data_IF_737405260082
#
_entry.id   IF_737405260082
#
_cell.length_a   1.000
_cell.length_b   1.000
_cell.length_c   1.000
_cell.angle_alpha   90.00
_cell.angle_beta   90.00
_cell.angle_gamma   90.00
#
_symmetry.space_group_name_H-M   'P 1'
#
loop_
_entity.id
_entity.type
_entity.pdbx_description
1 polymer ?
#
# COMPACT_ATOMS: atom_id res chain seq x y z
N UNK A 1 -66.65 16.09 10.17
CA UNK A 1 -66.26 15.37 11.46
C UNK A 1 -64.33 15.47 10.87
N UNK A 2 -63.62 15.97 12.13
CA UNK A 2 -62.56 16.88 12.11
C UNK A 2 -61.42 16.33 11.39
N UNK A 3 -60.89 17.15 10.07
CA UNK A 3 -59.62 17.44 9.57
C UNK A 3 -58.06 17.07 11.32
N UNK A 4 -57.15 16.28 10.21
CA UNK A 4 -56.03 15.93 11.34
C UNK A 4 -55.08 15.53 10.30
N UNK A 5 -53.92 17.17 10.76
CA UNK A 5 -53.06 17.63 9.61
C UNK A 5 -51.68 16.33 9.83
N UNK A 6 -50.72 16.19 8.88
CA UNK A 6 -49.97 15.01 8.72
C UNK A 6 -48.62 15.75 9.07
N UNK A 7 -48.21 14.81 9.92
CA UNK A 7 -46.69 14.73 10.57
C UNK A 7 -45.88 13.43 10.90
N UNK A 8 -44.79 13.00 10.42
CA UNK A 8 -43.74 11.68 10.50
C UNK A 8 -44.19 10.25 9.76
N UNK A 9 -43.61 10.99 8.27
CA UNK A 9 -43.17 9.81 7.31
C UNK A 9 -42.33 9.83 6.27
N UNK A 10 -40.96 11.02 7.01
CA UNK A 10 -40.01 11.08 5.73
C UNK A 10 -38.37 10.23 6.71
N UNK A 11 -38.81 9.88 7.60
CA UNK A 11 -37.44 9.17 8.33
C UNK A 11 -37.64 7.51 8.18
N UNK A 12 -38.44 7.41 7.80
CA UNK A 12 -38.49 5.51 7.31
C UNK A 12 -37.82 4.86 6.59
N UNK A 13 -37.54 5.47 5.50
CA UNK A 13 -37.42 5.71 4.45
C UNK A 13 -35.52 5.92 3.86
N UNK A 14 -34.89 6.29 4.85
CA UNK A 14 -33.67 6.58 5.27
C UNK A 14 -32.74 5.90 5.50
N UNK A 15 -33.33 5.04 6.88
CA UNK A 15 -32.47 4.16 7.87
C UNK A 15 -32.55 2.39 7.04
N UNK A 16 -33.92 2.62 6.63
CA UNK A 16 -33.98 0.96 5.47
C UNK A 16 -32.45 0.98 4.03
N UNK A 17 -32.65 1.84 3.33
CA UNK A 17 -31.29 2.04 2.56
C UNK A 17 -30.25 1.85 2.80
N UNK A 18 -29.78 2.85 4.84
CA UNK A 18 -28.47 2.70 5.46
C UNK A 18 -28.03 1.07 5.59
N UNK A 19 -29.49 0.41 5.96
CA UNK A 19 -29.25 -0.54 6.62
C UNK A 19 -29.21 -2.01 5.81
N UNK A 20 -29.81 -2.05 4.37
CA UNK A 20 -29.36 -2.30 3.06
C UNK A 20 -27.74 -2.26 2.44
N UNK A 21 -27.30 -1.07 3.03
CA UNK A 21 -26.02 -0.78 2.33
C UNK A 21 -25.02 -1.61 3.64
N UNK A 22 -25.36 -1.72 4.59
CA UNK A 22 -25.03 -2.27 5.74
C UNK A 22 -25.05 -3.48 5.15
N UNK A 23 -26.11 -4.27 4.95
CA UNK A 23 -26.14 -5.99 4.87
C UNK A 23 -25.40 -5.93 3.77
N UNK A 24 -25.07 -5.31 2.11
CA UNK A 24 -24.64 -6.00 1.70
C UNK A 24 -23.07 -5.49 1.03
N UNK A 25 -22.00 -4.71 1.65
CA UNK A 25 -20.97 -4.17 1.50
C UNK A 25 -19.91 -5.43 1.65
N UNK A 26 -20.39 -6.69 2.06
CA UNK A 26 -19.38 -7.77 2.43
C UNK A 26 -19.80 -8.60 0.54
N UNK A 27 -20.66 -8.11 0.02
CA UNK A 27 -20.86 -8.99 -1.50
C UNK A 27 -19.85 -8.71 -2.62
N UNK A 28 -19.55 -9.55 -2.90
CA UNK A 28 -18.29 -9.51 -4.06
C UNK A 28 -19.44 -8.96 -5.77
N UNK A 29 -18.99 -8.21 -6.55
CA UNK A 29 -19.47 -7.85 -7.67
C UNK A 29 -18.83 -8.40 -9.15
N UNK A 30 -19.57 -8.36 -9.88
CA UNK A 30 -18.56 -8.58 -11.52
C UNK A 30 -17.92 -7.56 -11.87
N UNK A 31 -16.95 -7.44 -12.44
CA UNK A 31 -16.07 -6.36 -13.21
C UNK A 31 -16.82 -5.41 -14.36
N UNK A 32 -18.06 -5.76 -14.64
CA UNK A 32 -19.26 -5.00 -15.62
C UNK A 32 -20.28 -4.16 -14.62
N UNK A 33 -20.30 -4.63 -13.25
CA UNK A 33 -20.89 -4.02 -12.22
C UNK A 33 -20.54 -2.80 -11.41
N UNK A 34 -18.91 -2.56 -12.05
CA UNK A 34 -18.08 -1.75 -10.79
C UNK A 34 -18.29 -0.34 -11.69
N UNK A 35 -18.11 0.51 -10.33
CA UNK A 35 -18.03 2.19 -11.07
C UNK A 35 -16.56 2.02 -11.82
N UNK A 36 -16.74 2.88 -12.91
CA UNK A 36 -15.49 3.29 -13.70
C UNK A 36 -14.07 3.36 -13.31
N UNK A 37 -13.44 3.64 -12.20
CA UNK A 37 -12.92 3.68 -11.22
C UNK A 37 -12.10 3.27 -10.72
N UNK A 38 -12.82 1.73 -10.65
CA UNK A 38 -12.44 0.96 -9.94
C UNK A 38 -12.17 -0.11 -11.05
N UNK A 39 -12.98 -0.08 -12.27
CA UNK A 39 -12.19 -1.43 -13.01
C UNK A 39 -11.07 -1.30 -14.03
N UNK A 40 -10.24 -1.59 -12.95
CA UNK A 40 -8.91 -1.96 -13.58
C UNK A 40 -8.72 -2.89 -14.76
N UNK A 41 -8.89 -4.30 -14.56
CA UNK A 41 -8.46 -5.41 -15.63
C UNK A 41 -9.25 -5.89 -15.93
N UNK A 42 -9.77 -5.99 -16.61
CA UNK A 42 -11.13 -6.88 -17.46
C UNK A 42 -11.30 -8.07 -17.45
N UNK A 43 -9.95 -8.65 -17.34
CA UNK A 43 -9.20 -10.30 -17.27
C UNK A 43 -10.15 -11.15 -16.27
N UNK A 44 -10.23 -10.15 -15.11
CA UNK A 44 -10.45 -10.50 -14.03
C UNK A 44 -12.09 -10.11 -13.73
N UNK A 45 -12.78 -11.53 -13.91
CA UNK A 45 -14.49 -11.47 -13.89
C UNK A 45 -15.54 -11.37 -13.05
N UNK A 46 -14.46 -11.06 -11.76
CA UNK A 46 -15.84 -11.45 -10.58
C UNK A 46 -14.67 -11.25 -9.33
N UNK A 47 -15.67 -10.99 -7.77
CA UNK A 47 -14.93 -11.38 -6.51
C UNK A 47 -14.55 -9.83 -6.42
N UNK A 48 -14.96 -8.92 -7.52
CA UNK A 48 -14.60 -7.81 -6.66
C UNK A 48 -14.67 -7.03 -5.40
N UNK A 49 -14.67 -6.04 -4.50
CA UNK A 49 -15.27 -5.55 -3.39
C UNK A 49 -16.35 -4.03 -4.29
N UNK A 50 -16.95 -3.60 -3.50
CA UNK A 50 -17.91 -2.72 -3.46
C UNK A 50 -17.34 -1.29 -3.20
N UNK A 51 -17.60 -0.14 -3.60
CA UNK A 51 -16.81 0.84 -3.42
C UNK A 51 -17.33 1.37 -2.00
N UNK A 52 -16.81 1.30 -1.03
CA UNK A 52 -16.95 0.92 0.82
C UNK A 52 -17.37 2.22 1.40
N UNK A 53 -16.89 3.59 0.87
CA UNK A 53 -16.57 4.99 1.69
C UNK A 53 -16.58 4.78 2.80
N UNK A 54 -15.74 4.06 3.27
CA UNK A 54 -15.27 3.66 4.63
C UNK A 54 -14.08 2.80 4.99
N UNK A 55 -12.98 3.62 5.73
CA UNK A 55 -11.66 3.10 5.68
C UNK A 55 -11.95 1.88 6.67
N UNK A 56 -13.20 1.85 7.52
CA UNK A 56 -13.42 0.62 8.75
C UNK A 56 -13.52 -0.75 7.77
N UNK A 57 -14.83 -0.82 6.97
CA UNK A 57 -14.96 -1.55 5.86
C UNK A 57 -13.90 -1.70 5.15
N UNK A 58 -13.11 -1.30 4.53
CA UNK A 58 -11.76 -1.54 3.68
C UNK A 58 -10.74 -2.37 4.46
N UNK A 59 -11.02 -1.71 5.53
CA UNK A 59 -9.53 -2.70 6.82
C UNK A 59 -10.50 -4.27 7.05
N UNK A 60 -11.67 -4.40 7.66
CA UNK A 60 -12.13 -5.39 7.87
C UNK A 60 -12.39 -6.30 6.45
N UNK A 61 -12.06 -5.71 5.04
CA UNK A 61 -12.21 -6.56 4.07
C UNK A 61 -10.66 -7.50 4.03
N UNK A 62 -9.79 -7.09 4.58
CA UNK A 62 -8.20 -7.58 4.47
C UNK A 62 -8.56 -9.06 5.10
N UNK A 63 -9.63 -9.54 6.10
CA UNK A 63 -10.14 -10.64 6.57
C UNK A 63 -10.68 -11.55 5.54
N UNK A 64 -10.86 -10.80 4.52
CA UNK A 64 -11.84 -11.99 3.31
C UNK A 64 -11.20 -12.02 1.89
N UNK A 65 -11.62 -13.07 1.81
CA UNK A 65 -11.58 -13.15 0.33
C UNK A 65 -12.02 -13.30 -1.37
N UNK A 66 -11.51 -12.13 -1.82
CA UNK A 66 -11.66 -11.30 -3.00
C UNK A 66 -10.91 -11.14 -3.84
N UNK A 67 -10.75 -10.01 -4.94
CA UNK A 67 -9.84 -9.94 -6.21
C UNK A 67 -8.21 -9.67 -5.45
N UNK A 68 -8.45 -8.31 -4.48
CA UNK A 68 -7.30 -8.16 -4.28
C UNK A 68 -6.31 -8.67 -2.94
N UNK A 69 -6.94 -9.75 -2.00
CA UNK A 69 -6.15 -10.13 -1.53
C UNK A 69 -5.08 -10.80 -1.30
N UNK A 70 -4.65 -11.59 -2.49
CA UNK A 70 -3.02 -11.90 -2.80
C UNK A 70 -2.38 -10.67 -2.82
N UNK A 71 -2.97 -9.37 -3.24
CA UNK A 71 -1.99 -8.46 -3.70
C UNK A 71 -1.81 -7.87 -2.05
N UNK A 72 -3.10 -7.71 -0.83
CA UNK A 72 -2.98 -7.64 -0.12
C UNK A 72 -1.45 -8.21 0.61
N UNK A 73 -2.00 -9.48 0.98
CA UNK A 73 -1.16 -10.02 1.93
C UNK A 73 0.40 -10.42 1.17
N UNK A 74 0.77 -10.60 0.44
CA UNK A 74 1.71 -10.81 -0.21
C UNK A 74 3.10 -9.79 -0.17
N UNK A 75 2.07 -8.28 0.14
CA UNK A 75 2.95 -7.04 -0.03
C UNK A 75 2.36 -6.86 1.87
N UNK A 76 2.05 -7.31 2.51
CA UNK A 76 1.67 -6.78 3.55
C UNK A 76 2.77 -7.55 4.86
N UNK A 77 2.98 -9.13 4.79
CA UNK A 77 3.47 -10.07 5.16
C UNK A 77 5.14 -9.26 5.10
N UNK A 78 5.32 -9.18 4.17
CA UNK A 78 6.82 -8.58 4.16
C UNK A 78 7.36 -7.41 4.64
N UNK A 79 6.06 -6.65 4.50
CA UNK A 79 6.30 -5.01 5.07
C UNK A 79 6.41 -5.21 6.56
N UNK A 80 5.60 -6.05 7.39
CA UNK A 80 5.69 -6.52 8.63
C UNK A 80 6.71 -6.74 9.12
N UNK A 81 7.25 -7.62 8.22
CA UNK A 81 8.52 -8.36 8.59
C UNK A 81 10.09 -7.78 8.28
N UNK A 82 9.99 -6.93 7.37
CA UNK A 82 11.34 -6.30 7.06
C UNK A 82 12.23 -5.31 8.14
N UNK A 83 11.42 -4.72 8.77
CA UNK A 83 12.69 -3.89 10.14
C UNK A 83 12.48 -5.34 11.27
N UNK A 84 11.66 -5.78 11.46
CA UNK A 84 11.93 -7.04 12.77
C UNK A 84 13.05 -7.88 12.32
N UNK A 85 13.07 -8.02 10.53
CA UNK A 85 14.31 -8.89 10.18
C UNK A 85 15.60 -8.40 9.95
N UNK A 86 15.47 -6.67 9.71
CA UNK A 86 16.78 -6.21 9.77
C UNK A 86 17.32 -6.32 10.98
N UNK A 87 16.66 -6.08 12.21
CA UNK A 87 16.88 -6.18 13.76
C UNK A 87 17.68 -7.05 13.67
N UNK A 88 17.00 -8.89 13.37
CA UNK A 88 17.61 -9.85 13.59
C UNK A 88 18.47 -9.88 12.99
N UNK A 89 18.84 -9.75 11.67
CA UNK A 89 20.22 -9.65 10.92
C UNK A 89 21.07 -8.97 11.35
N UNK A 90 21.15 -7.74 12.05
CA UNK A 90 21.90 -7.00 12.41
C UNK A 90 22.63 -7.65 14.06
N UNK A 91 21.58 -8.02 14.88
CA UNK A 91 22.30 -8.61 15.76
C UNK A 91 23.37 -10.25 15.54
N UNK A 92 22.54 -10.43 14.63
CA UNK A 92 23.22 -12.14 14.34
C UNK A 92 24.50 -11.99 13.65
N UNK A 93 24.79 -10.73 12.71
CA UNK A 93 25.64 -10.41 12.02
C UNK A 93 27.10 -9.56 13.45
N UNK A 94 26.21 -8.96 14.07
CA UNK A 94 27.47 -8.03 15.34
C UNK A 94 28.30 -8.41 15.28
N UNK A 95 28.59 -10.10 15.63
CA UNK A 95 29.40 -10.84 16.31
C UNK A 95 30.29 -11.47 15.53
N UNK A 96 30.13 -11.34 13.97
CA UNK A 96 30.73 -11.74 13.14
C UNK A 96 31.64 -11.00 12.19
N UNK A 97 31.04 -9.53 12.22
CA UNK A 97 32.13 -8.81 11.52
C UNK A 97 32.28 -7.60 12.39
N UNK A 98 33.60 -7.08 13.32
CA UNK A 98 33.75 -6.66 14.59
C UNK A 98 34.26 -5.21 13.58
N UNK A 99 34.45 -5.33 12.17
CA UNK A 99 34.87 -4.22 11.23
C UNK A 99 33.88 -3.32 10.82
N UNK A 100 32.55 -3.98 10.84
CA UNK A 100 31.15 -3.36 10.44
C UNK A 100 31.43 -1.76 10.78
N UNK A 101 31.09 -0.71 9.88
CA UNK A 101 30.90 0.85 10.35
C UNK A 101 29.55 0.84 11.06
N UNK A 102 29.15 2.24 10.84
CA UNK A 102 28.01 2.84 11.11
C UNK A 102 27.42 2.93 9.70
N UNK A 103 28.29 3.37 8.50
CA UNK A 103 28.17 3.28 7.14
C UNK A 103 27.48 2.20 6.53
N UNK A 104 28.14 1.18 7.31
CA UNK A 104 27.06 -0.36 6.50
C UNK A 104 26.07 -0.27 7.36
N UNK A 105 25.75 0.12 8.35
CA UNK A 105 24.34 -0.30 9.55
C UNK A 105 23.23 0.64 8.47
N UNK A 106 23.70 1.85 8.27
CA UNK A 106 22.81 2.81 7.34
C UNK A 106 22.53 2.62 5.98
N UNK A 107 23.71 2.13 5.06
CA UNK A 107 23.19 1.59 3.83
C UNK A 107 22.68 0.36 4.00
N UNK A 108 22.64 -0.55 5.07
CA UNK A 108 21.54 -1.65 4.59
C UNK A 108 20.57 -1.06 5.52
N UNK A 109 19.96 -0.08 6.60
CA UNK A 109 19.10 0.26 7.03
C UNK A 109 18.04 1.37 5.73
N UNK A 110 18.28 1.92 4.81
CA UNK A 110 18.14 2.23 4.02
C UNK A 110 17.44 1.67 2.55
N UNK A 111 18.03 0.01 3.40
CA UNK A 111 17.60 -1.12 1.68
C UNK A 111 16.39 -1.63 2.63
N UNK A 112 16.73 -1.93 3.87
CA UNK A 112 15.17 -2.58 4.54
C UNK A 112 13.81 -1.68 4.59
N UNK A 113 14.61 -0.38 5.43
CA UNK A 113 13.81 1.16 5.37
C UNK A 113 12.70 1.38 3.91
N UNK A 114 13.57 1.01 2.82
CA UNK A 114 12.85 1.10 1.45
C UNK A 114 12.19 0.43 1.14
N UNK A 115 12.43 -1.06 1.67
CA UNK A 115 11.45 -2.25 1.47
C UNK A 115 10.26 -2.02 2.06
N UNK A 116 10.05 -1.97 3.22
CA UNK A 116 9.39 -1.64 4.42
C UNK A 116 8.18 -0.36 4.20
N UNK A 117 8.87 0.57 3.78
CA UNK A 117 8.02 2.02 3.04
C UNK A 117 7.35 1.16 1.88
N UNK A 118 7.90 0.79 0.67
CA UNK A 118 7.36 0.39 -0.66
C UNK A 118 5.83 -0.35 -0.20
N UNK A 119 6.42 -1.54 0.14
CA UNK A 119 5.48 -2.91 0.77
C UNK A 119 4.56 -2.52 1.31
N UNK A 120 5.05 -1.58 2.45
CA UNK A 120 3.94 -1.00 3.02
C UNK A 120 2.49 0.05 2.41
N UNK A 121 3.03 0.97 1.22
CA UNK A 121 2.16 1.70 0.54
C UNK A 121 1.69 1.07 -0.24
N UNK A 122 1.76 -0.04 -0.83
CA UNK A 122 1.64 -0.97 -1.86
C UNK A 122 0.54 -2.11 -1.04
N UNK A 123 0.69 -2.27 0.46
CA UNK A 123 -0.25 -3.29 0.78
C UNK A 123 -1.36 -2.39 1.44
N UNK A 124 -1.23 -1.10 1.77
CA UNK A 124 -2.18 0.11 1.89
C UNK A 124 -2.96 0.86 0.79
N UNK A 125 -2.24 0.76 -1.05
CA UNK A 125 -3.16 0.38 -1.89
C UNK A 125 -4.20 -0.11 -1.70
N UNK A 126 -3.78 -1.36 -1.77
CA UNK A 126 -4.18 -2.68 -2.14
C UNK A 126 -5.80 -3.40 -1.29
N UNK A 127 -5.28 -2.17 -0.19
CA UNK A 127 -6.66 -2.68 1.36
C UNK A 127 -7.56 -1.38 1.35
N UNK A 128 -6.48 0.07 0.68
CA UNK A 128 -8.01 1.37 0.52
C UNK A 128 -8.33 1.32 -0.48
N UNK A 129 -8.14 0.62 -1.79
CA UNK A 129 -8.32 0.86 -3.13
C UNK A 129 -9.47 0.58 -3.61
N UNK A 130 -10.75 0.27 -2.74
CA UNK A 130 -12.29 0.61 -2.55
C UNK A 130 -12.54 1.55 -2.09
N UNK A 131 -12.57 2.09 -1.36
CA UNK A 131 -12.85 3.49 -0.31
C UNK A 131 -12.93 4.19 -1.48
N UNK A 132 -13.19 5.34 -2.03
CA UNK A 132 -13.72 6.71 -2.64
C UNK A 132 -12.62 6.68 -4.10
N UNK A 133 -12.72 7.38 -4.72
CA UNK A 133 -12.18 7.64 -5.77
C UNK A 133 -10.92 8.80 -5.45
N UNK A 134 -10.91 9.63 -4.64
CA UNK A 134 -9.43 10.80 -4.31
C UNK A 134 -8.80 9.39 -3.23
N UNK A 135 -9.26 8.86 -2.60
CA UNK A 135 -8.63 8.00 -1.56
C UNK A 135 -7.77 6.91 -2.33
N UNK A 136 -8.25 6.13 -3.39
CA UNK A 136 -7.92 4.85 -4.52
C UNK A 136 -6.75 6.40 -5.04
N UNK A 137 -7.18 7.11 -5.84
CA UNK A 137 -5.96 7.85 -6.32
C UNK A 137 -4.95 8.32 -5.91
N UNK A 138 -5.25 9.08 -4.17
CA UNK A 138 -4.37 9.05 -3.38
C UNK A 138 -3.09 7.99 -3.20
N UNK A 139 -3.85 6.64 -2.59
CA UNK A 139 -2.93 5.87 -2.38
C UNK A 139 -2.07 4.92 -3.51
N UNK A 140 -2.98 4.88 -4.47
CA UNK A 140 -2.19 4.62 -6.25
C UNK A 140 -0.87 5.36 -5.93
N UNK A 141 -0.83 6.99 -6.24
CA UNK A 141 0.23 7.81 -6.07
C UNK A 141 1.59 7.29 -5.08
N UNK A 142 1.15 6.75 -3.34
CA UNK A 142 2.06 6.70 -2.76
C UNK A 142 2.59 4.99 -3.05
N UNK A 143 1.73 3.85 -4.06
CA UNK A 143 2.25 3.11 -4.42
C UNK A 143 3.37 2.98 -5.22
N UNK A 144 3.13 4.14 -5.89
CA UNK A 144 4.32 4.24 -7.36
C UNK A 144 5.38 4.93 -6.64
N UNK A 145 5.26 5.79 -5.29
CA UNK A 145 6.09 6.30 -4.79
C UNK A 145 7.43 5.50 -4.00
N UNK A 146 6.64 4.37 -3.72
CA UNK A 146 6.81 3.44 -2.96
C UNK A 146 8.53 2.83 -3.70
N UNK A 147 7.86 2.25 -4.85
CA UNK A 147 8.42 1.23 -5.82
C UNK A 147 9.71 2.51 -5.82
N UNK A 148 9.84 3.74 -6.19
CA UNK A 148 11.03 4.55 -6.33
C UNK A 148 11.67 4.74 -5.08
N UNK A 149 11.44 4.71 -3.84
CA UNK A 149 11.82 4.69 -2.54
C UNK A 149 12.61 3.25 -2.54
N UNK A 150 12.48 2.23 -2.49
CA UNK A 150 12.89 1.05 -3.05
C UNK A 150 14.09 0.92 -3.46
N UNK A 151 13.55 1.27 -5.04
CA UNK A 151 14.65 1.22 -5.88
C UNK A 151 15.91 2.29 -5.69
N UNK A 152 15.67 3.35 -4.81
CA UNK A 152 17.21 4.76 -4.10
C UNK A 152 17.73 3.33 -3.23
N UNK A 153 16.85 3.18 -2.41
CA UNK A 153 16.77 2.45 -1.46
C UNK A 153 17.77 1.40 -1.02
N UNK A 154 17.56 0.40 -2.90
CA UNK A 154 18.67 -0.59 -2.63
C UNK A 154 19.72 -0.41 -3.56
N UNK A 155 19.82 0.39 -4.26
CA UNK A 155 21.21 1.37 -4.72
C UNK A 155 21.89 1.80 -3.63
N UNK A 156 21.76 2.62 -2.85
CA UNK A 156 22.43 2.69 -1.35
C UNK A 156 23.68 1.66 -1.14
N UNK A 157 23.08 0.61 -0.57
CA UNK A 157 24.27 -0.49 -0.57
C UNK A 157 24.95 -1.17 -1.55
N UNK A 158 24.37 -1.44 -2.47
CA UNK A 158 24.92 -2.16 -4.07
C UNK A 158 25.74 -1.32 -4.27
N UNK A 159 25.95 0.13 -4.32
CA UNK A 159 27.20 1.01 -4.78
C UNK A 159 27.89 1.31 -3.83
N UNK A 160 27.49 1.11 -2.70
CA UNK A 160 28.11 1.74 -1.12
C UNK A 160 29.96 0.64 -1.51
N UNK A 161 29.08 -0.86 -1.70
CA UNK A 161 30.08 -1.82 -1.33
C UNK A 161 30.60 -2.23 -2.89
N UNK A 162 29.76 -2.02 -4.03
CA UNK A 162 30.25 -2.09 -5.44
C UNK A 162 31.59 -1.38 -5.77
N UNK A 163 31.66 -0.27 -4.92
CA UNK A 163 32.80 0.95 -5.16
C UNK A 163 33.27 1.32 -4.05
N UNK A 164 33.54 0.43 -3.28
CA UNK A 164 34.22 0.40 -1.91
C UNK A 164 35.22 1.78 -1.87
N UNK A 165 35.91 1.31 -2.88
CA UNK A 165 37.41 1.79 -3.05
C UNK A 165 37.07 3.49 -3.59
N UNK A 166 36.37 3.79 -3.84
CA UNK A 166 35.65 4.54 -5.21
C UNK A 166 35.25 5.58 -4.82
N UNK A 167 35.15 6.58 -3.77
CA UNK A 167 34.14 7.31 -3.45
C UNK A 167 33.40 8.15 -4.28
N UNK A 168 34.06 8.90 -5.15
CA UNK A 168 33.80 9.21 -6.62
C UNK A 168 32.50 8.58 -7.18
N UNK A 169 33.57 7.38 -7.71
CA UNK A 169 32.14 6.40 -8.19
C UNK A 169 30.37 6.04 -7.70
N UNK A 170 31.11 6.48 -6.38
CA UNK A 170 29.50 6.16 -5.51
C UNK A 170 28.86 7.54 -5.31
N UNK A 171 29.21 8.62 -4.96
CA UNK A 171 28.19 9.63 -5.48
C UNK A 171 27.87 10.18 -6.48
N UNK A 172 28.75 9.64 -7.74
CA UNK A 172 28.39 9.74 -9.21
C UNK A 172 26.94 9.01 -9.25
N UNK A 173 27.08 7.70 -8.52
CA UNK A 173 25.91 6.92 -9.07
C UNK A 173 25.17 6.77 -8.13
N UNK A 174 24.81 7.43 -7.20
CA UNK A 174 23.45 7.98 -6.27
C UNK A 174 22.98 9.26 -7.00
N UNK A 175 23.46 10.09 -7.14
CA UNK A 175 23.20 11.58 -7.72
C UNK A 175 22.42 10.88 -8.90
N UNK A 176 23.04 10.03 -9.82
CA UNK A 176 22.10 9.48 -11.23
C UNK A 176 21.07 8.65 -10.94
N UNK A 177 21.23 7.80 -9.86
CA UNK A 177 20.06 7.22 -9.62
C UNK A 177 18.54 7.91 -8.53
N UNK A 178 19.02 9.26 -8.21
CA UNK A 178 18.35 10.15 -7.02
C UNK A 178 17.78 11.02 -8.33
N UNK A 179 18.17 11.04 -9.38
CA UNK A 179 17.88 12.12 -10.46
C UNK A 179 16.92 11.30 -11.68
N UNK A 180 17.13 10.07 -11.62
CA UNK A 180 16.56 9.42 -12.71
C UNK A 180 14.92 8.68 -12.06
N UNK A 181 15.03 8.60 -10.11
CA UNK A 181 14.05 8.08 -9.70
C UNK A 181 13.27 9.19 -9.82
N UNK A 182 13.69 10.99 -9.98
CA UNK A 182 12.53 12.18 -9.01
C UNK A 182 12.50 12.37 -10.97
N UNK A 183 12.36 12.06 -11.98
CA UNK A 183 11.82 12.12 -13.10
C UNK A 183 10.75 10.70 -13.39
N UNK A 184 11.13 10.02 -12.82
CA UNK A 184 10.19 8.87 -12.92
C UNK A 184 9.22 8.50 -11.93
N UNK A 185 8.92 9.71 -10.90
CA UNK A 185 7.99 9.42 -9.78
C UNK A 185 6.61 11.02 -10.05
N UNK A 186 7.11 11.11 -11.24
CA UNK A 186 5.61 12.08 -12.44
C UNK A 186 4.98 11.51 -13.22
#
# INVERSE_FOLDING_TARGET
MADSDPQTSADSGGQDLSEKAEELWHNLVHWNDLPHWLQDNHYIHSSYRRASYSYSRSLQSVLHWHNESVNIWSHLIPATLSLPCAVVLYNALKPRYDHASMSDVIAMGCFFGGAAACLGMSASYHTLSNHSPSVARFWNQLDYAGISLLITGSFIPSVYYGFWCHPVKQWTYWIMVRIRNNFGAV
#
